data_IF_560162200317
#
_entry.id   IF_560162200317
#
_cell.length_a   1.000
_cell.length_b   1.000
_cell.length_c   1.000
_cell.angle_alpha   90.00
_cell.angle_beta   90.00
_cell.angle_gamma   90.00
#
_symmetry.space_group_name_H-M   'P 1'
#
loop_
_entity.id
_entity.type
_entity.pdbx_description
1 polymer ?
#
# COMPACT_ATOMS: atom_id res chain seq x y z
N UNK A 1 -17.15 93.02 49.05
CA UNK A 1 -17.31 92.95 47.80
C UNK A 1 -16.33 91.31 47.90
N UNK A 2 -17.81 90.66 47.56
CA UNK A 2 -17.50 89.02 48.17
C UNK A 2 -15.99 88.28 47.08
N UNK A 3 -15.18 87.82 47.72
CA UNK A 3 -14.38 86.91 46.84
C UNK A 3 -14.81 86.15 45.28
N UNK A 4 -14.30 86.80 44.66
CA UNK A 4 -14.88 85.95 42.85
C UNK A 4 -14.99 84.71 43.20
N UNK A 5 -13.73 83.59 43.51
CA UNK A 5 -14.30 82.48 43.37
C UNK A 5 -15.33 81.66 44.09
N UNK A 6 -15.80 82.18 45.63
CA UNK A 6 -16.81 82.11 46.18
C UNK A 6 -18.14 82.23 45.91
N UNK A 7 -18.48 83.42 44.58
CA UNK A 7 -19.79 83.62 44.10
C UNK A 7 -19.51 82.69 42.98
N UNK A 8 -18.48 82.41 42.01
CA UNK A 8 -18.03 81.52 41.11
C UNK A 8 -18.85 80.23 41.11
N UNK A 9 -17.92 79.57 42.44
CA UNK A 9 -18.60 78.08 42.97
C UNK A 9 -20.37 78.52 43.63
N UNK A 10 -20.75 79.61 43.77
CA UNK A 10 -22.38 79.71 44.10
C UNK A 10 -22.93 79.96 42.81
N UNK A 11 -22.90 80.27 41.80
CA UNK A 11 -23.54 80.49 40.70
C UNK A 11 -23.15 79.79 40.00
N UNK A 12 -22.39 78.56 39.71
CA UNK A 12 -22.19 76.76 39.24
C UNK A 12 -22.80 76.41 39.88
N UNK A 13 -22.97 75.92 41.57
CA UNK A 13 -23.95 75.65 41.79
C UNK A 13 -25.57 75.74 41.45
N UNK A 14 -26.07 76.81 42.06
CA UNK A 14 -27.15 77.27 41.36
C UNK A 14 -27.25 76.91 39.65
N UNK A 15 -26.34 77.15 38.82
CA UNK A 15 -26.24 76.77 37.34
C UNK A 15 -26.93 74.79 37.53
N UNK A 16 -26.00 74.00 38.13
CA UNK A 16 -26.15 73.08 37.80
C UNK A 16 -27.44 72.49 38.99
N UNK A 17 -28.34 73.11 39.73
CA UNK A 17 -29.13 72.37 40.25
C UNK A 17 -30.40 72.73 39.72
N UNK A 18 -30.42 73.92 38.76
CA UNK A 18 -31.54 74.40 37.37
C UNK A 18 -31.33 73.53 36.18
N UNK A 19 -30.23 72.95 36.33
CA UNK A 19 -29.82 72.17 34.64
C UNK A 19 -30.88 70.78 35.22
N UNK A 20 -30.39 70.36 36.41
CA UNK A 20 -31.08 69.22 36.79
C UNK A 20 -32.79 68.96 37.32
N UNK A 21 -33.24 70.27 37.03
CA UNK A 21 -35.01 70.59 37.11
C UNK A 21 -35.03 70.36 38.84
N UNK A 22 -33.78 70.65 39.85
CA UNK A 22 -33.76 70.32 41.12
C UNK A 22 -34.02 72.04 41.43
N UNK A 23 -34.98 72.13 42.57
CA UNK A 23 -35.47 73.35 43.30
C UNK A 23 -33.94 74.08 43.96
N UNK A 24 -33.92 75.52 43.54
CA UNK A 24 -32.88 76.39 44.44
C UNK A 24 -33.61 77.22 45.29
N UNK A 25 -32.93 76.36 46.53
CA UNK A 25 -32.87 77.05 47.66
C UNK A 25 -31.74 77.62 48.28
N UNK A 26 -31.80 78.85 49.27
CA UNK A 26 -29.94 78.29 49.57
C UNK A 26 -29.80 77.50 50.34
N UNK A 27 -30.32 77.16 50.71
CA UNK A 27 -29.80 75.34 51.12
C UNK A 27 -29.13 74.47 50.58
N UNK A 28 -29.59 74.01 49.61
CA UNK A 28 -29.30 73.31 48.12
C UNK A 28 -28.17 73.97 48.05
N UNK A 29 -28.22 75.36 47.55
CA UNK A 29 -26.95 75.56 46.85
C UNK A 29 -26.23 76.00 47.77
N UNK A 30 -25.82 76.53 49.03
CA UNK A 30 -24.57 76.22 50.13
C UNK A 30 -23.95 75.11 49.82
N UNK A 31 -25.10 73.45 50.34
CA UNK A 31 -24.35 72.09 50.00
C UNK A 31 -23.75 72.18 49.02
N UNK A 32 -24.44 72.00 47.65
CA UNK A 32 -24.13 71.85 46.76
C UNK A 32 -22.82 72.78 45.95
N UNK A 33 -22.63 74.31 46.76
CA UNK A 33 -21.64 75.22 46.93
C UNK A 33 -20.17 74.73 47.40
N UNK A 34 -20.39 74.08 48.84
CA UNK A 34 -19.44 73.77 49.97
C UNK A 34 -19.64 75.30 50.28
N UNK A 35 -20.24 75.95 50.86
CA UNK A 35 -20.65 76.95 51.40
C UNK A 35 -21.31 77.04 52.68
N UNK A 36 -20.94 77.67 53.61
CA UNK A 36 -21.96 78.26 55.15
C UNK A 36 -22.77 78.89 54.30
N UNK A 37 -24.04 78.53 55.49
CA UNK A 37 -25.44 78.74 54.97
C UNK A 37 -25.28 80.60 55.46
N UNK A 38 -24.80 81.10 56.37
CA UNK A 38 -24.77 82.51 57.20
C UNK A 38 -24.12 83.25 55.87
N UNK A 39 -22.96 83.04 55.06
CA UNK A 39 -22.15 83.50 53.89
C UNK A 39 -23.61 84.01 52.61
N UNK A 40 -24.60 83.73 52.60
CA UNK A 40 -25.30 84.29 51.58
C UNK A 40 -26.41 84.84 52.12
N UNK A 41 -26.49 85.09 53.52
CA UNK A 41 -26.43 86.46 54.33
C UNK A 41 -25.79 87.55 55.18
N UNK A 42 -24.92 87.67 54.62
CA UNK A 42 -23.98 88.68 54.53
C UNK A 42 -24.52 90.03 53.63
N UNK A 43 -24.00 90.89 54.61
CA UNK A 43 -25.23 92.37 53.80
C UNK A 43 -24.00 92.97 52.49
N UNK A 44 -23.31 92.37 51.80
CA UNK A 44 -22.71 92.40 50.88
C UNK A 44 -23.44 92.53 49.89
N UNK A 45 -23.40 93.46 48.67
CA UNK A 45 -24.40 93.53 47.71
C UNK A 45 -24.32 92.29 46.40
N UNK A 46 -23.49 91.79 46.71
CA UNK A 46 -23.18 90.60 45.49
C UNK A 46 -23.84 89.19 46.20
N UNK A 47 -23.32 88.77 47.54
CA UNK A 47 -24.38 87.77 48.36
C UNK A 47 -25.73 88.51 48.06
N UNK A 48 -26.51 89.74 48.44
CA UNK A 48 -28.15 89.93 47.79
C UNK A 48 -28.21 89.31 46.72
N UNK A 49 -27.43 89.52 45.48
CA UNK A 49 -27.84 89.25 43.93
C UNK A 49 -27.90 87.83 44.12
N UNK A 50 -26.86 87.09 44.85
CA UNK A 50 -26.79 85.63 44.45
C UNK A 50 -28.11 85.08 45.30
N UNK A 51 -28.53 85.58 46.48
CA UNK A 51 -30.24 85.34 47.09
C UNK A 51 -31.03 85.56 45.62
N UNK A 52 -30.50 86.83 45.34
CA UNK A 52 -32.47 87.18 44.37
C UNK A 52 -32.16 86.21 43.09
N UNK A 53 -31.01 85.86 42.53
CA UNK A 53 -30.56 84.74 41.68
C UNK A 53 -31.17 83.16 42.34
N UNK A 54 -30.57 82.88 42.74
CA UNK A 54 -31.90 81.49 44.12
C UNK A 54 -33.34 82.16 43.98
N UNK A 55 -33.89 83.16 44.36
CA UNK A 55 -35.55 83.10 44.19
C UNK A 55 -35.58 83.42 42.84
N UNK A 56 -34.89 83.09 41.80
CA UNK A 56 -35.55 83.47 40.41
C UNK A 56 -35.20 84.67 39.73
N UNK A 57 -34.56 85.51 40.06
CA UNK A 57 -33.94 86.51 38.66
C UNK A 57 -32.87 85.75 38.20
N UNK A 58 -32.99 86.24 36.51
CA UNK A 58 -32.16 85.68 35.28
C UNK A 58 -30.61 85.98 35.98
N UNK A 59 -29.75 85.76 35.38
CA UNK A 59 -28.35 85.55 35.11
C UNK A 59 -27.66 85.10 34.00
N UNK A 60 -26.67 86.19 33.71
CA UNK A 60 -25.82 85.13 32.37
C UNK A 60 -25.20 83.94 33.09
N UNK A 61 -24.41 84.08 34.08
CA UNK A 61 -23.14 83.38 34.80
C UNK A 61 -24.37 82.23 34.77
N UNK A 62 -25.54 81.97 35.29
CA UNK A 62 -26.56 80.70 35.42
C UNK A 62 -26.94 79.83 34.26
N UNK A 63 -26.95 80.91 33.31
CA UNK A 63 -27.63 80.17 32.03
C UNK A 63 -26.24 79.21 31.03
N UNK A 64 -25.06 80.08 31.14
CA UNK A 64 -23.68 79.30 30.57
C UNK A 64 -23.46 78.11 31.01
N UNK A 65 -23.43 78.00 32.53
CA UNK A 65 -23.82 76.47 33.16
C UNK A 65 -24.68 75.98 32.87
N UNK A 66 -25.81 76.34 32.83
CA UNK A 66 -26.71 75.15 32.39
C UNK A 66 -26.35 74.63 30.88
N UNK A 67 -26.15 75.82 29.88
CA UNK A 67 -25.71 75.37 28.50
C UNK A 67 -24.23 74.33 28.60
N UNK A 68 -23.34 74.50 29.17
CA UNK A 68 -22.20 73.49 29.66
C UNK A 68 -22.75 72.14 30.04
N UNK A 69 -23.72 72.13 31.17
CA UNK A 69 -23.39 70.83 31.74
C UNK A 69 -24.82 70.07 31.00
N UNK A 70 -25.68 70.47 29.78
CA UNK A 70 -26.73 70.09 29.23
C UNK A 70 -25.71 69.61 28.07
N UNK A 71 -24.84 69.76 27.15
CA UNK A 71 -23.74 69.98 26.10
C UNK A 71 -22.91 68.48 26.59
N UNK A 72 -22.29 68.71 27.95
CA UNK A 72 -21.45 67.82 28.49
C UNK A 72 -22.62 66.34 28.84
N UNK A 73 -23.69 66.69 29.12
CA UNK A 73 -24.49 65.09 29.20
C UNK A 73 -25.25 64.80 27.77
N UNK A 74 -25.00 65.76 26.69
CA UNK A 74 -25.90 64.84 25.36
C UNK A 74 -24.41 64.54 25.09
N UNK A 75 -22.98 64.94 24.81
CA UNK A 75 -21.90 64.29 24.39
C UNK A 75 -21.79 62.88 25.51
N UNK A 76 -21.73 63.08 27.18
CA UNK A 76 -21.41 61.95 27.18
C UNK A 76 -22.29 60.81 26.61
N UNK A 77 -23.80 61.47 26.57
CA UNK A 77 -24.92 59.96 25.75
C UNK A 77 -24.35 59.69 24.59
N UNK A 78 -23.71 60.64 23.46
CA UNK A 78 -23.28 60.18 22.20
C UNK A 78 -22.46 59.49 22.11
N UNK A 79 -21.09 59.60 23.45
CA UNK A 79 -20.04 58.75 23.35
C UNK A 79 -20.23 57.23 23.89
N UNK A 80 -21.28 57.06 24.66
CA UNK A 80 -21.83 55.92 25.33
C UNK A 80 -22.30 55.18 23.99
N UNK A 81 -23.31 55.75 23.33
CA UNK A 81 -23.87 55.00 22.21
C UNK A 81 -22.79 54.71 20.97
N UNK A 82 -21.94 55.68 20.78
CA UNK A 82 -20.69 55.17 20.54
C UNK A 82 -19.75 53.96 20.49
N UNK A 83 -19.28 53.67 21.86
CA UNK A 83 -18.62 52.86 22.43
C UNK A 83 -19.77 51.74 22.45
N UNK A 84 -20.78 51.62 22.55
CA UNK A 84 -21.87 50.47 22.38
C UNK A 84 -21.86 50.40 21.05
N UNK A 85 -21.78 50.82 20.35
CA UNK A 85 -21.78 50.97 18.31
C UNK A 85 -20.07 50.20 17.94
N UNK A 86 -19.14 50.46 18.57
CA UNK A 86 -18.29 49.91 18.57
C UNK A 86 -17.56 48.55 18.88
N UNK A 87 -18.12 48.57 20.44
CA UNK A 87 -18.41 47.04 21.26
C UNK A 87 -19.31 45.81 20.06
N UNK A 88 -20.54 46.34 19.71
CA UNK A 88 -21.16 45.63 18.73
C UNK A 88 -20.32 45.44 17.37
N UNK A 89 -19.91 46.31 16.62
CA UNK A 89 -19.18 46.29 15.57
C UNK A 89 -17.60 45.42 15.83
N UNK A 90 -17.06 45.26 16.66
CA UNK A 90 -16.32 44.07 17.14
C UNK A 90 -16.14 42.34 17.41
N UNK A 91 -17.79 43.20 17.68
CA UNK A 91 -18.22 41.50 18.50
C UNK A 91 -19.14 40.91 16.61
N UNK A 92 -19.26 41.77 15.93
CA UNK A 92 -19.58 41.13 14.56
C UNK A 92 -18.47 40.70 13.63
N UNK A 93 -17.37 41.54 13.62
CA UNK A 93 -15.97 41.38 12.91
C UNK A 93 -15.20 39.73 13.83
N UNK A 94 -15.66 39.69 14.94
CA UNK A 94 -15.08 38.38 15.55
C UNK A 94 -15.93 37.10 15.13
N UNK A 95 -16.87 37.39 15.15
CA UNK A 95 -18.02 36.44 14.56
C UNK A 95 -17.62 35.83 12.83
N UNK A 96 -17.80 37.28 12.17
CA UNK A 96 -17.75 36.93 10.69
C UNK A 96 -16.21 36.05 10.11
N UNK A 97 -15.42 36.51 11.43
CA UNK A 97 -13.74 35.82 11.16
C UNK A 97 -13.65 34.51 11.49
N UNK A 98 -14.63 34.07 12.54
CA UNK A 98 -14.71 32.33 12.73
C UNK A 98 -15.84 32.19 11.75
N UNK A 99 -16.31 32.53 11.00
CA UNK A 99 -17.32 31.95 9.90
C UNK A 99 -16.62 32.02 8.74
N UNK A 100 -15.71 32.56 8.51
CA UNK A 100 -15.07 32.45 6.75
C UNK A 100 -13.56 31.15 7.35
N UNK A 101 -13.46 31.46 8.69
CA UNK A 101 -12.30 29.78 9.01
C UNK A 101 -13.20 28.98 9.04
N UNK A 102 -13.93 28.76 9.58
CA UNK A 102 -15.40 27.56 9.05
C UNK A 102 -15.13 27.21 7.51
N UNK A 103 -15.58 28.09 6.89
CA UNK A 103 -16.29 28.08 5.69
C UNK A 103 -14.79 27.54 4.81
N UNK A 104 -13.80 28.08 5.11
CA UNK A 104 -12.54 28.22 4.51
C UNK A 104 -12.27 26.90 4.55
N UNK A 105 -12.06 26.37 5.96
CA UNK A 105 -12.26 24.50 6.50
C UNK A 105 -12.89 23.59 5.29
N UNK A 106 -13.75 23.96 5.68
CA UNK A 106 -14.77 23.08 4.81
C UNK A 106 -14.72 22.61 2.97
N UNK A 107 -13.84 24.38 2.75
CA UNK A 107 -13.85 24.17 1.39
C UNK A 107 -12.23 23.85 1.00
N UNK A 108 -11.18 23.53 1.90
CA UNK A 108 -10.56 23.05 1.58
C UNK A 108 -10.28 21.67 2.05
N UNK A 109 -11.17 21.27 2.97
CA UNK A 109 -11.82 19.81 2.97
C UNK A 109 -12.17 19.16 1.80
N UNK A 110 -13.06 20.25 1.30
CA UNK A 110 -14.13 19.79 -0.11
C UNK A 110 -13.27 19.90 -1.20
N UNK A 111 -11.98 20.46 -1.71
CA UNK A 111 -10.98 20.24 -2.57
C UNK A 111 -9.96 19.38 -2.15
N UNK A 112 -9.75 19.11 -1.03
CA UNK A 112 -9.03 17.79 -0.88
C UNK A 112 -9.43 16.77 -1.17
N UNK A 113 -10.75 16.07 -0.39
CA UNK A 113 -11.60 14.97 -0.82
C UNK A 113 -11.82 15.35 -2.30
N UNK A 114 -11.86 16.18 -3.10
CA UNK A 114 -12.47 15.98 -4.87
C UNK A 114 -10.41 16.00 -6.05
N UNK A 115 -10.04 16.14 -5.01
CA UNK A 115 -8.48 16.24 -5.16
C UNK A 115 -8.11 14.63 -5.07
N UNK A 116 -8.37 14.19 -3.54
CA UNK A 116 -7.44 12.86 -3.69
C UNK A 116 -8.72 11.05 -4.75
N UNK A 117 -10.04 12.23 -4.74
CA UNK A 117 -11.04 11.13 -5.59
C UNK A 117 -10.80 11.71 -7.00
N UNK A 118 -10.02 12.40 -7.25
CA UNK A 118 -9.43 13.18 -9.12
C UNK A 118 -8.29 12.06 -8.53
N UNK A 119 -7.67 11.69 -7.94
CA UNK A 119 -6.32 10.74 -8.05
C UNK A 119 -6.62 9.59 -8.37
N UNK A 120 -7.49 8.95 -7.59
CA UNK A 120 -7.70 7.78 -7.46
C UNK A 120 -8.90 7.75 -8.42
N UNK A 121 -9.21 8.22 -8.99
CA UNK A 121 -9.90 7.88 -10.28
C UNK A 121 -9.18 7.47 -11.54
N UNK A 122 -8.25 8.08 -11.91
CA UNK A 122 -7.63 7.59 -12.79
C UNK A 122 -6.34 6.24 -12.29
N UNK A 123 -5.93 6.16 -11.72
CA UNK A 123 -5.32 5.13 -10.72
C UNK A 123 -6.54 4.02 -10.85
N UNK A 124 -7.92 3.72 -10.37
CA UNK A 124 -8.89 3.00 -10.11
C UNK A 124 -9.32 2.86 -12.14
N UNK A 125 -8.82 3.51 -12.61
CA UNK A 125 -9.46 3.44 -14.05
C UNK A 125 -8.46 2.12 -14.34
N UNK A 126 -7.07 2.65 -14.68
CA UNK A 126 -5.68 1.65 -14.89
C UNK A 126 -6.01 0.48 -14.31
N UNK A 127 -6.47 0.05 -12.98
CA UNK A 127 -6.16 -1.25 -12.15
C UNK A 127 -7.63 -1.93 -12.92
N UNK A 128 -8.47 -0.82 -12.74
CA UNK A 128 -10.04 -2.14 -13.67
C UNK A 128 -9.41 -2.17 -15.04
N UNK A 129 -8.84 -1.15 -16.11
CA UNK A 129 -8.24 -1.70 -17.45
C UNK A 129 -7.31 -2.90 -17.17
N UNK A 130 -6.82 -2.83 -16.33
CA UNK A 130 -5.77 -4.21 -16.33
C UNK A 130 -6.23 -5.60 -15.98
N UNK A 131 -7.13 -5.50 -15.30
CA UNK A 131 -8.11 -6.45 -14.25
C UNK A 131 -9.28 -7.43 -15.32
N UNK A 132 -9.44 -6.31 -16.52
CA UNK A 132 -10.22 -6.62 -17.89
C UNK A 132 -9.68 -7.00 -18.56
N UNK A 133 -7.92 -6.79 -19.20
CA UNK A 133 -7.04 -7.60 -19.49
C UNK A 133 -7.02 -8.80 -19.43
N UNK A 134 -6.54 -9.26 -17.81
CA UNK A 134 -6.52 -10.42 -17.77
C UNK A 134 -7.52 -11.05 -17.44
N UNK A 135 -8.84 -10.56 -17.23
CA UNK A 135 -10.04 -11.70 -17.15
C UNK A 135 -10.24 -12.05 -18.77
N UNK A 136 -10.34 -11.34 -20.17
CA UNK A 136 -10.08 -11.24 -21.06
C UNK A 136 -9.18 -12.67 -21.56
N UNK A 137 -7.85 -12.64 -21.37
CA UNK A 137 -6.71 -13.64 -21.14
C UNK A 137 -7.23 -14.87 -20.72
N UNK A 138 -7.56 -14.85 -19.23
CA UNK A 138 -8.24 -15.60 -18.63
C UNK A 138 -9.69 -16.46 -19.50
N UNK A 139 -10.59 -15.57 -20.07
CA UNK A 139 -11.79 -16.14 -20.81
C UNK A 139 -11.10 -17.44 -21.70
N UNK A 140 -9.88 -16.35 -22.70
CA UNK A 140 -9.29 -16.94 -23.82
C UNK A 140 -9.01 -18.26 -23.45
N UNK A 141 -7.67 -18.69 -22.17
CA UNK A 141 -7.09 -19.78 -21.95
C UNK A 141 -8.42 -20.57 -21.34
N UNK A 142 -9.63 -20.33 -20.66
CA UNK A 142 -10.75 -21.17 -20.39
C UNK A 142 -11.26 -21.85 -21.63
N UNK A 143 -11.19 -20.68 -22.18
CA UNK A 143 -11.96 -21.48 -23.95
C UNK A 143 -10.86 -22.51 -24.66
N UNK A 144 -9.56 -21.69 -24.57
CA UNK A 144 -8.43 -23.11 -25.26
C UNK A 144 -8.60 -24.70 -24.38
N UNK A 145 -8.76 -24.30 -22.84
CA UNK A 145 -8.49 -25.46 -22.23
C UNK A 145 -9.54 -26.27 -22.18
N UNK A 146 -10.78 -25.90 -22.33
CA UNK A 146 -12.59 -26.87 -22.43
C UNK A 146 -12.32 -26.78 -23.96
N UNK A 147 -11.96 -26.27 -25.08
CA UNK A 147 -11.80 -27.23 -26.29
C UNK A 147 -10.77 -28.06 -26.60
N UNK A 148 -9.69 -28.13 -25.84
CA UNK A 148 -8.43 -29.19 -25.38
C UNK A 148 -9.78 -30.29 -24.55
N UNK A 149 -9.82 -30.14 -23.73
CA UNK A 149 -11.05 -31.12 -22.50
C UNK A 149 -12.32 -31.33 -23.57
N UNK A 150 -12.74 -30.96 -24.02
CA UNK A 150 -13.75 -31.21 -25.13
C UNK A 150 -12.99 -32.73 -26.16
N UNK A 151 -11.18 -32.58 -26.60
CA UNK A 151 -11.31 -32.99 -27.44
C UNK A 151 -10.02 -34.35 -26.85
N UNK A 152 -9.72 -34.05 -25.64
CA UNK A 152 -9.38 -35.21 -24.93
C UNK A 152 -10.74 -35.94 -24.34
N UNK A 153 -11.51 -35.42 -24.25
CA UNK A 153 -12.74 -36.27 -23.69
C UNK A 153 -13.14 -37.12 -24.66
N UNK A 154 -13.06 -36.42 -26.31
CA UNK A 154 -13.46 -37.32 -27.28
C UNK A 154 -12.59 -38.29 -27.68
N UNK A 155 -11.67 -38.33 -27.79
CA UNK A 155 -10.42 -39.18 -28.05
C UNK A 155 -10.67 -40.04 -26.58
N UNK A 156 -11.15 -40.10 -25.71
CA UNK A 156 -11.35 -40.92 -24.09
C UNK A 156 -12.58 -41.43 -24.54
N UNK A 157 -13.32 -41.04 -25.46
CA UNK A 157 -15.25 -41.69 -25.84
C UNK A 157 -14.38 -42.56 -26.92
N UNK A 158 -13.87 -42.21 -27.55
CA UNK A 158 -13.27 -43.19 -29.12
C UNK A 158 -12.63 -44.74 -28.77
N UNK A 159 -12.04 -44.07 -27.60
CA UNK A 159 -11.04 -45.20 -27.22
C UNK A 159 -11.74 -46.68 -26.35
N UNK A 160 -12.25 -47.37 -27.12
CA UNK A 160 -13.03 -48.27 -26.66
C UNK A 160 -12.21 -49.25 -25.29
N UNK A 161 -13.07 -48.89 -23.68
CA UNK A 161 -12.68 -50.09 -22.73
C UNK A 161 -11.24 -50.57 -22.48
N UNK A 162 -10.18 -49.94 -22.18
CA UNK A 162 -9.40 -50.37 -21.28
C UNK A 162 -9.38 -49.36 -20.25
N UNK A 163 -9.21 -49.24 -19.28
CA UNK A 163 -9.28 -47.81 -18.39
C UNK A 163 -7.44 -48.07 -18.26
N UNK A 164 -7.17 -47.09 -19.23
CA UNK A 164 -5.63 -46.60 -19.20
C UNK A 164 -5.57 -46.19 -18.16
N UNK A 165 -4.66 -45.97 -17.21
CA UNK A 165 -4.75 -45.39 -15.89
C UNK A 165 -3.61 -44.37 -16.46
N UNK A 166 -4.21 -42.97 -15.77
CA UNK A 166 -4.09 -41.43 -16.24
C UNK A 166 -1.84 -41.57 -15.43
N UNK A 167 -1.53 -41.73 -16.75
CA UNK A 167 -0.09 -41.78 -16.51
C UNK A 167 0.56 -40.48 -16.88
N UNK A 168 1.16 -39.85 -16.46
CA UNK A 168 1.96 -38.81 -16.94
C UNK A 168 3.69 -38.71 -16.79
N UNK A 169 4.67 -38.52 -17.90
CA UNK A 169 5.58 -38.09 -17.78
C UNK A 169 6.78 -37.25 -17.41
N UNK A 170 7.56 -37.31 -16.46
CA UNK A 170 8.33 -36.26 -15.90
C UNK A 170 10.06 -37.14 -16.54
N UNK A 171 10.93 -35.74 -17.32
CA UNK A 171 11.95 -36.15 -17.62
C UNK A 171 13.20 -35.23 -17.32
N UNK A 172 14.30 -36.00 -16.66
CA UNK A 172 15.52 -35.66 -15.85
C UNK A 172 16.45 -35.82 -17.39
N UNK A 173 17.00 -34.80 -17.57
CA UNK A 173 18.51 -34.63 -18.77
C UNK A 173 19.51 -34.17 -18.09
N UNK A 174 20.47 -35.02 -17.76
CA UNK A 174 21.25 -34.22 -17.46
C UNK A 174 22.38 -34.42 -18.46
N UNK A 175 22.92 -32.90 -18.59
CA UNK A 175 24.19 -33.03 -19.54
C UNK A 175 25.43 -33.78 -19.46
N UNK A 176 25.88 -33.94 -20.00
CA UNK A 176 27.44 -34.39 -20.02
C UNK A 176 28.39 -32.90 -18.88
N UNK A 177 28.57 -33.10 -17.93
CA UNK A 177 29.19 -32.27 -17.49
C UNK A 177 30.70 -32.67 -17.42
N UNK A 178 31.28 -31.54 -17.40
CA UNK A 178 33.00 -31.83 -16.79
C UNK A 178 33.67 -32.63 -16.34
N UNK A 179 33.08 -32.16 -15.07
CA UNK A 179 33.53 -33.20 -14.02
C UNK A 179 32.29 -33.27 -13.34
N UNK A 180 32.64 -34.40 -11.84
CA UNK A 180 31.68 -35.06 -11.17
C UNK A 180 30.84 -34.63 -10.32
N UNK A 181 31.42 -33.79 -9.66
CA UNK A 181 30.73 -32.47 -8.71
C UNK A 181 29.96 -31.95 -9.40
N UNK A 182 29.76 -31.06 -10.68
CA UNK A 182 29.20 -30.99 -11.18
C UNK A 182 27.61 -32.04 -12.08
N UNK A 183 28.21 -33.25 -12.31
CA UNK A 183 27.09 -33.97 -12.37
C UNK A 183 26.37 -34.14 -11.22
N UNK A 184 26.80 -34.48 -9.81
CA UNK A 184 26.07 -34.90 -8.69
C UNK A 184 25.52 -33.43 -8.58
N UNK A 185 25.73 -32.28 -8.52
CA UNK A 185 25.19 -30.93 -8.19
C UNK A 185 23.41 -31.08 -9.58
N UNK A 186 23.97 -31.37 -10.33
CA UNK A 186 23.21 -31.20 -11.72
C UNK A 186 21.69 -32.04 -11.39
N UNK A 187 22.12 -33.73 -10.82
CA UNK A 187 21.23 -34.55 -10.06
C UNK A 187 20.93 -33.82 -9.17
N UNK A 188 21.18 -33.43 -8.47
CA UNK A 188 20.52 -33.21 -6.82
C UNK A 188 19.62 -31.92 -7.33
N UNK A 189 19.85 -30.65 -8.32
CA UNK A 189 18.80 -29.50 -8.35
C UNK A 189 17.76 -30.43 -9.17
N UNK A 190 18.08 -31.02 -10.34
CA UNK A 190 16.80 -31.25 -11.02
C UNK A 190 16.12 -32.21 -10.29
N UNK A 191 16.45 -33.23 -9.47
CA UNK A 191 15.53 -33.66 -8.33
C UNK A 191 14.72 -33.37 -7.43
N UNK A 192 15.42 -32.52 -7.11
CA UNK A 192 14.74 -31.21 -6.05
C UNK A 192 13.52 -30.45 -7.04
N UNK A 193 14.21 -30.04 -8.43
CA UNK A 193 12.77 -29.33 -9.30
C UNK A 193 11.84 -29.97 -9.29
N UNK A 194 11.86 -31.03 -9.93
CA UNK A 194 11.00 -32.63 -9.75
C UNK A 194 10.27 -32.60 -8.82
N UNK A 195 10.86 -32.89 -8.31
CA UNK A 195 10.28 -33.69 -6.88
C UNK A 195 10.77 -32.65 -5.68
N UNK A 196 9.85 -31.09 -5.81
CA UNK A 196 9.88 -30.11 -5.00
C UNK A 196 9.38 -30.36 -3.24
N UNK A 197 8.17 -31.61 -2.84
CA UNK A 197 7.77 -32.02 -2.00
C UNK A 197 7.25 -33.58 -1.54
N UNK A 198 7.16 -34.03 -0.71
CA UNK A 198 6.80 -35.21 -0.38
C UNK A 198 5.45 -35.48 -0.90
N UNK A 199 4.36 -34.94 -1.09
CA UNK A 199 3.30 -34.96 -1.59
C UNK A 199 3.39 -35.78 -3.30
N UNK A 200 4.41 -34.92 -4.12
CA UNK A 200 5.02 -34.91 -5.69
C UNK A 200 5.62 -36.16 -5.37
N UNK A 201 6.45 -36.39 -4.67
CA UNK A 201 7.80 -37.97 -4.48
C UNK A 201 6.38 -38.98 -4.24
N UNK A 202 5.46 -38.71 -3.32
CA UNK A 202 4.60 -40.24 -3.40
C UNK A 202 3.67 -40.35 -4.78
N UNK A 203 3.24 -38.82 -5.25
CA UNK A 203 2.80 -39.09 -6.50
C UNK A 203 3.46 -40.12 -7.89
N UNK A 204 4.62 -39.99 -7.37
CA UNK A 204 5.61 -41.00 -8.69
C UNK A 204 5.49 -42.71 -8.17
N UNK A 205 4.58 -43.45 -9.70
CA UNK A 205 4.49 -44.40 -9.91
C UNK A 205 5.65 -45.63 -9.36
N UNK A 206 6.78 -44.91 -10.67
CA UNK A 206 8.04 -45.92 -10.91
C UNK A 206 8.92 -44.75 -11.08
N UNK A 207 10.60 -45.01 -11.29
CA UNK A 207 11.17 -44.12 -11.69
C UNK A 207 12.50 -45.16 -12.57
N UNK A 208 12.68 -44.46 -13.62
CA UNK A 208 13.72 -45.39 -14.53
C UNK A 208 14.57 -44.86 -14.83
N UNK A 209 15.93 -45.33 -13.82
CA UNK A 209 17.70 -44.57 -14.28
C UNK A 209 17.85 -45.20 -15.35
N UNK A 210 18.31 -44.49 -16.48
CA UNK A 210 18.66 -44.95 -17.89
C UNK A 210 20.24 -44.56 -17.96
N UNK A 211 20.66 -45.94 -18.57
CA UNK A 211 22.34 -46.24 -18.25
C UNK A 211 22.41 -46.32 -19.41
N UNK A 212 23.40 -46.06 -20.13
CA UNK A 212 24.00 -46.66 -21.63
C UNK A 212 24.82 -45.28 -21.73
N UNK A 213 25.60 -45.34 -23.05
CA UNK A 213 26.62 -44.63 -23.50
C UNK A 213 26.27 -43.57 -24.11
N UNK A 214 26.61 -42.03 -24.37
CA UNK A 214 26.45 -41.60 -25.44
C UNK A 214 25.68 -41.33 -26.67
N UNK A 215 24.59 -40.81 -27.33
CA UNK A 215 23.78 -41.59 -28.27
C UNK A 215 23.44 -43.25 -28.59
N UNK A 216 23.27 -43.84 -27.29
CA UNK A 216 22.49 -45.26 -27.10
C UNK A 216 20.95 -45.16 -27.68
N UNK A 217 20.65 -44.32 -27.88
CA UNK A 217 19.20 -44.04 -28.27
C UNK A 217 18.24 -43.89 -26.61
N UNK A 218 18.82 -43.85 -25.47
CA UNK A 218 17.99 -43.21 -24.17
C UNK A 218 17.24 -42.37 -23.89
N UNK A 219 17.14 -41.03 -24.66
CA UNK A 219 16.17 -40.34 -25.27
C UNK A 219 14.97 -40.85 -25.45
N UNK A 220 14.99 -41.68 -27.19
CA UNK A 220 14.10 -42.40 -28.06
C UNK A 220 13.27 -43.28 -26.71
N UNK A 221 14.34 -44.01 -26.52
CA UNK A 221 13.45 -45.11 -25.54
C UNK A 221 12.64 -44.14 -24.46
N UNK A 222 12.90 -43.45 -24.03
CA UNK A 222 12.41 -42.55 -22.41
C UNK A 222 10.93 -42.51 -23.56
N UNK A 223 10.73 -41.67 -25.05
CA UNK A 223 10.15 -41.07 -25.10
C UNK A 223 9.02 -42.13 -25.88
N UNK A 224 9.25 -43.47 -26.35
CA UNK A 224 8.58 -44.45 -26.78
C UNK A 224 8.06 -45.06 -25.73
N UNK A 225 8.75 -45.48 -24.26
CA UNK A 225 8.09 -46.36 -23.01
C UNK A 225 7.10 -46.21 -23.01
N UNK A 226 5.91 -46.86 -22.82
CA UNK A 226 4.50 -46.58 -22.34
C UNK A 226 4.70 -47.26 -20.53
N UNK A 227 4.36 -46.15 -19.46
CA UNK A 227 4.49 -46.88 -18.22
C UNK A 227 3.27 -47.20 -17.96
N UNK A 228 3.58 -48.44 -17.34
CA UNK A 228 2.00 -49.23 -16.93
C UNK A 228 1.59 -48.65 -15.75
N UNK A 229 2.14 -48.73 -14.66
CA UNK A 229 2.01 -48.28 -13.56
C UNK A 229 1.18 -46.73 -13.44
N UNK A 230 0.21 -46.58 -12.59
CA UNK A 230 -0.75 -44.65 -12.50
C UNK A 230 -0.16 -44.29 -11.74
N UNK A 231 -0.24 -43.15 -12.12
CA UNK A 231 0.72 -41.73 -11.49
C UNK A 231 1.65 -41.38 -12.39
N UNK A 232 2.47 -40.71 -12.29
CA UNK A 232 3.81 -39.78 -12.67
C UNK A 232 5.15 -41.29 -12.89
N UNK A 233 5.33 -41.32 -13.95
CA UNK A 233 6.90 -41.46 -14.28
C UNK A 233 7.59 -40.67 -14.51
N UNK A 234 9.03 -40.94 -13.92
CA UNK A 234 10.22 -40.47 -13.74
C UNK A 234 11.19 -41.00 -14.32
N UNK A 235 11.36 -40.42 -15.75
CA UNK A 235 12.61 -41.00 -16.65
C UNK A 235 14.13 -40.07 -16.20
N UNK A 236 15.27 -40.80 -15.92
CA UNK A 236 16.63 -39.78 -15.60
C UNK A 236 17.59 -40.31 -16.71
N UNK A 237 18.04 -39.05 -17.30
CA UNK A 237 19.00 -39.77 -18.14
C UNK A 237 20.06 -39.06 -18.48
N UNK A 238 21.17 -39.84 -18.21
CA UNK A 238 22.46 -39.03 -17.94
C UNK A 238 23.53 -40.20 -18.19
N UNK A 239 24.67 -39.84 -17.77
CA UNK A 239 25.92 -40.78 -18.02
C UNK A 239 25.82 -41.61 -16.39
N UNK A 240 25.50 -42.69 -16.30
CA UNK A 240 25.74 -43.65 -14.74
C UNK A 240 26.52 -44.61 -15.12
N UNK A 241 27.62 -44.38 -16.14
CA UNK A 241 28.25 -45.37 -16.57
C UNK A 241 29.09 -46.25 -15.42
N UNK A 242 29.11 -45.66 -14.12
CA UNK A 242 29.88 -46.69 -12.95
C UNK A 242 28.94 -46.59 -12.20
N UNK A 243 29.51 -47.56 -11.05
CA UNK A 243 28.58 -48.25 -9.89
C UNK A 243 28.38 -46.91 -9.04
N UNK A 244 29.38 -46.41 -8.54
CA UNK A 244 29.28 -45.36 -7.74
C UNK A 244 27.66 -44.29 -8.56
N UNK A 245 28.62 -43.59 -9.60
CA UNK A 245 27.38 -42.34 -10.22
C UNK A 245 25.90 -43.32 -9.99
N UNK A 246 25.36 -44.71 -10.36
CA UNK A 246 24.31 -45.47 -10.33
C UNK A 246 23.55 -45.65 -8.49
N UNK A 247 24.50 -45.69 -7.67
CA UNK A 247 24.45 -45.99 -6.22
C UNK A 247 24.10 -44.81 -5.43
N UNK A 248 25.13 -43.20 -5.67
CA UNK A 248 24.77 -42.12 -5.88
C UNK A 248 23.12 -42.00 -5.92
N UNK A 249 22.78 -42.18 -7.10
CA UNK A 249 21.51 -41.60 -7.85
C UNK A 249 20.30 -42.33 -6.80
N UNK A 250 20.27 -43.88 -7.17
CA UNK A 250 19.35 -44.78 -6.50
C UNK A 250 19.07 -43.87 -4.84
N UNK A 251 20.64 -43.76 -4.14
CA UNK A 251 20.53 -43.32 -3.01
C UNK A 251 19.76 -42.09 -2.59
N UNK A 252 19.72 -41.11 -3.40
CA UNK A 252 19.13 -39.63 -3.76
C UNK A 252 17.84 -39.96 -3.71
N UNK A 253 17.07 -40.86 -5.10
CA UNK A 253 16.02 -40.99 -5.16
C UNK A 253 14.83 -41.59 -4.26
N UNK A 254 15.61 -42.87 -3.77
CA UNK A 254 14.91 -43.48 -2.20
C UNK A 254 14.60 -42.11 -1.47
N UNK A 255 15.35 -41.43 -1.09
CA UNK A 255 14.80 -40.38 -0.16
C UNK A 255 14.09 -39.17 -0.33
N UNK A 256 13.76 -39.19 -1.50
CA UNK A 256 12.73 -38.72 -2.50
C UNK A 256 11.24 -39.11 -2.71
N UNK A 257 11.17 -40.23 -3.07
CA UNK A 257 9.98 -41.14 -3.29
C UNK A 257 10.51 -42.29 -2.55
N UNK A 258 8.89 -43.00 -2.53
CA UNK A 258 8.63 -44.41 -2.26
C UNK A 258 8.50 -44.94 -3.58
N UNK A 259 8.58 -44.96 -5.07
CA UNK A 259 8.48 -45.14 -6.23
C UNK A 259 9.62 -46.32 -6.36
N UNK A 260 9.15 -47.82 -7.19
CA UNK A 260 9.98 -48.48 -7.14
C UNK A 260 11.22 -47.57 -8.19
N UNK A 261 12.68 -48.00 -8.38
CA UNK A 261 13.85 -47.77 -8.96
C UNK A 261 14.19 -48.58 -10.18
N UNK A 262 14.10 -48.73 -11.63
CA UNK A 262 14.38 -49.36 -12.18
C UNK A 262 15.80 -48.93 -12.99
N UNK A 263 16.46 -49.86 -13.42
CA UNK A 263 17.81 -49.44 -13.98
C UNK A 263 17.39 -50.47 -15.38
N UNK A 264 17.91 -48.98 -16.77
CA UNK A 264 17.37 -49.05 -18.03
C UNK A 264 18.49 -49.07 -18.86
N UNK A 265 19.37 -50.49 -19.04
CA UNK A 265 20.43 -51.09 -19.60
C UNK A 265 20.45 -51.30 -21.34
N UNK A 266 20.72 -49.64 -22.21
CA UNK A 266 21.06 -49.81 -23.71
C UNK A 266 22.14 -50.43 -23.68
N UNK A 267 22.22 -51.71 -24.29
CA UNK A 267 23.18 -52.25 -25.03
C UNK A 267 23.80 -52.41 -26.37
N UNK A 268 23.70 -50.29 -26.69
CA UNK A 268 24.23 -50.21 -27.77
C UNK A 268 25.80 -50.16 -28.24
N UNK A 269 26.40 -50.73 -29.01
CA UNK A 269 28.05 -50.92 -29.20
C UNK A 269 28.54 -48.92 -29.18
N UNK A 270 29.52 -49.17 -28.66
CA UNK A 270 30.47 -47.98 -28.91
C UNK A 270 30.26 -47.46 -30.41
N UNK A 271 30.91 -48.48 -31.54
CA UNK A 271 30.74 -48.43 -32.64
C UNK A 271 29.56 -47.68 -33.42
N UNK A 272 28.56 -48.49 -32.87
CA UNK A 272 27.30 -47.54 -33.58
C UNK A 272 27.10 -46.56 -32.63
N UNK A 273 27.22 -46.01 -31.48
CA UNK A 273 27.25 -44.98 -31.39
C UNK A 273 28.17 -43.83 -31.84
N UNK A 274 29.01 -43.83 -32.20
CA UNK A 274 30.34 -43.20 -33.35
C UNK A 274 29.98 -43.36 -34.15
N UNK A 275 29.22 -44.34 -34.91
CA UNK A 275 28.41 -43.38 -36.17
C UNK A 275 27.16 -42.90 -36.51
N UNK A 276 26.50 -42.75 -35.16
CA UNK A 276 25.24 -42.06 -35.19
C UNK A 276 26.04 -40.76 -35.02
N UNK A 277 27.16 -40.65 -34.18
CA UNK A 277 27.43 -39.32 -33.64
C UNK A 277 27.52 -38.29 -35.47
N UNK A 278 28.58 -39.37 -36.23
CA UNK A 278 29.37 -39.08 -37.73
C UNK A 278 27.90 -38.53 -38.25
N UNK A 279 26.59 -39.23 -38.57
CA UNK A 279 25.68 -38.60 -38.75
C UNK A 279 24.93 -37.34 -38.43
N UNK A 280 24.99 -36.64 -37.39
CA UNK A 280 24.53 -35.71 -36.15
C UNK A 280 25.76 -34.39 -35.75
N UNK A 281 26.93 -35.10 -36.07
CA UNK A 281 28.27 -33.87 -35.38
C UNK A 281 28.89 -33.60 -36.78
N UNK A 282 29.35 -32.93 -36.84
CA UNK A 282 30.63 -32.60 -37.97
C UNK A 282 31.84 -32.00 -37.08
N UNK A 283 33.33 -32.13 -37.66
CA UNK A 283 34.37 -31.70 -37.43
C UNK A 283 35.20 -31.65 -36.16
N UNK A 284 35.62 -30.74 -35.56
CA UNK A 284 35.97 -31.17 -34.14
C UNK A 284 34.90 -31.63 -32.87
N UNK A 285 33.28 -31.23 -33.38
CA UNK A 285 32.25 -31.65 -32.66
C UNK A 285 32.04 -33.13 -32.76
N UNK A 286 32.30 -33.51 -33.89
CA UNK A 286 32.37 -35.30 -34.05
C UNK A 286 33.72 -35.79 -33.40
N UNK A 287 34.85 -35.38 -33.48
CA UNK A 287 35.97 -35.84 -32.80
C UNK A 287 35.83 -36.01 -31.23
N UNK A 288 35.41 -34.48 -30.50
CA UNK A 288 35.31 -34.57 -28.98
C UNK A 288 34.22 -36.03 -28.82
N UNK A 289 32.78 -35.90 -29.32
CA UNK A 289 31.96 -36.86 -29.15
C UNK A 289 32.35 -38.04 -29.32
N UNK A 290 33.37 -38.54 -30.19
CA UNK A 290 34.16 -39.99 -30.74
C UNK A 290 34.79 -39.98 -29.21
N UNK A 291 35.75 -39.39 -28.73
CA UNK A 291 36.60 -39.65 -27.80
C UNK A 291 35.84 -39.77 -26.32
N UNK A 292 35.13 -39.11 -26.38
CA UNK A 292 33.88 -39.09 -24.85
C UNK A 292 32.86 -40.48 -24.62
N UNK A 293 32.66 -41.07 -26.30
CA UNK A 293 32.00 -42.38 -26.26
C UNK A 293 32.85 -43.32 -25.93
N UNK A 294 34.08 -43.48 -26.37
CA UNK A 294 35.37 -44.35 -26.52
C UNK A 294 35.73 -44.35 -24.72
N UNK A 295 35.91 -43.29 -24.34
CA UNK A 295 36.58 -43.04 -22.78
C UNK A 295 35.20 -43.24 -21.96
N UNK A 296 34.13 -43.26 -22.24
CA UNK A 296 32.73 -43.74 -21.68
C UNK A 296 32.53 -45.21 -21.10
N UNK A 297 32.93 -45.86 -22.35
CA UNK A 297 32.80 -47.20 -22.86
C UNK A 297 33.85 -47.99 -21.57
N UNK A 298 35.33 -47.18 -22.08
CA UNK A 298 36.47 -47.94 -21.42
C UNK A 298 36.51 -48.37 -19.93
N UNK A 299 35.34 -47.07 -19.29
CA UNK A 299 35.21 -47.27 -17.75
C UNK A 299 33.96 -47.66 -17.62
N UNK A 300 33.02 -48.45 -18.75
CA UNK A 300 31.81 -48.45 -17.97
C UNK A 300 31.57 -49.85 -17.49
N UNK A 301 31.41 -49.57 -16.26
CA UNK A 301 31.03 -50.66 -15.08
C UNK A 301 29.45 -51.26 -15.50
N UNK A 302 29.02 -52.57 -15.98
CA UNK A 302 28.34 -52.86 -16.01
C UNK A 302 27.36 -53.26 -15.16
N UNK A 303 25.95 -53.11 -15.11
CA UNK A 303 25.04 -53.29 -14.23
C UNK A 303 24.75 -54.51 -13.64
N UNK A 304 24.64 -54.77 -11.83
CA UNK A 304 24.80 -55.91 -11.64
C UNK A 304 23.41 -55.97 -10.85
N UNK A 305 23.19 -57.28 -10.39
CA UNK A 305 21.80 -57.49 -9.65
C UNK A 305 22.21 -56.64 -7.78
N UNK A 306 23.46 -56.76 -7.50
CA UNK A 306 24.21 -56.42 -6.49
C UNK A 306 23.51 -54.81 -6.00
N UNK A 307 23.52 -54.13 -7.15
CA UNK A 307 23.20 -52.12 -6.81
C UNK A 307 21.76 -52.23 -6.59
N UNK A 308 20.72 -53.22 -6.17
CA UNK A 308 20.06 -52.98 -5.46
C UNK A 308 18.69 -52.37 -6.29
N UNK A 309 18.64 -52.32 -7.72
CA UNK A 309 17.59 -51.68 -8.44
C UNK A 309 16.37 -53.08 -8.28
N UNK A 310 14.76 -52.49 -8.51
CA UNK A 310 13.81 -52.85 -8.34
C UNK A 310 13.44 -54.22 -9.91
N UNK A 311 14.12 -53.60 -10.67
CA UNK A 311 14.65 -54.41 -11.67
C UNK A 311 15.56 -54.05 -12.80
N UNK A 312 16.51 -54.85 -13.48
CA UNK A 312 17.09 -53.83 -14.48
C UNK A 312 16.50 -55.10 -15.56
N UNK A 313 16.36 -53.93 -16.90
CA UNK A 313 15.90 -53.38 -18.51
C UNK A 313 17.21 -53.73 -19.51
N UNK A 314 17.53 -55.10 -19.70
CA UNK A 314 17.90 -54.75 -20.80
C UNK A 314 17.35 -54.26 -22.13
N UNK A 315 17.58 -53.25 -23.23
CA UNK A 315 17.22 -52.64 -23.86
C UNK A 315 18.41 -53.27 -24.94
N UNK A 316 18.25 -54.05 -26.05
CA UNK A 316 18.95 -54.74 -27.14
C UNK A 316 18.44 -53.59 -28.39
N UNK A 317 18.87 -52.65 -29.06
CA UNK A 317 18.48 -52.83 -30.32
C UNK A 317 18.51 -53.68 -31.32
N UNK A 318 17.65 -53.98 -32.10
CA UNK A 318 18.29 -54.95 -33.42
C UNK A 318 19.20 -54.15 -34.13
N UNK A 319 20.42 -54.95 -34.16
CA UNK A 319 21.07 -54.49 -35.02
C UNK A 319 20.22 -53.97 -36.67
#
# INVERSE_FOLDING_TARGET
MARKELLDRAYGAIGLLRAKGLGTSVERVAEAAALARSTFYLPDPDWQEVRRVIKGKASQRVQLVAIEVTAATRNRGKLREMESRITQAEKEVGDLRRNADQIYRKLINQLQYYVAEAADGPAKLANRAKQLKEAGHAQQELKQLRAQNALLSEQLRLTKNTPTPLTSKRYISLLITATEGEFFTALVDSLEHEIPSESVGKAIGAVYLITGLPLSGKTTWATQHQPIQPGSTLYIEGIFHTIERRSVALGRIRKLTSADVHCVRLRTSAQTCIARSGRTKRGAQQVASQLEIERINQVFEEVGLSEQFASIIPVGLHE
#
